data_IF_952715029235
#
_entry.id   IF_952715029235
#
_cell.length_a   1.000
_cell.length_b   1.000
_cell.length_c   1.000
_cell.angle_alpha   90.00
_cell.angle_beta   90.00
_cell.angle_gamma   90.00
#
_symmetry.space_group_name_H-M   'P 1'
#
loop_
_entity.id
_entity.type
_entity.pdbx_description
1 polymer ?
#
# COMPACT_ATOMS: atom_id res chain seq x y z
N UNK A 1 11.00 19.71 -49.82
CA UNK A 1 10.10 18.98 -48.78
C UNK A 1 11.17 18.61 -47.82
N UNK A 2 12.27 18.07 -48.16
CA UNK A 2 12.55 16.53 -47.51
C UNK A 2 13.35 17.25 -46.00
N UNK A 3 14.03 18.87 -46.39
CA UNK A 3 14.73 19.62 -44.65
C UNK A 3 13.26 19.86 -44.33
N UNK A 4 12.18 19.88 -44.12
CA UNK A 4 11.12 20.66 -43.43
C UNK A 4 10.36 19.17 -42.73
N UNK A 5 10.38 17.99 -43.01
CA UNK A 5 9.86 16.77 -42.97
C UNK A 5 10.95 16.28 -42.08
N UNK A 6 12.18 16.58 -41.92
CA UNK A 6 13.19 16.06 -40.87
C UNK A 6 12.70 17.05 -39.76
N UNK A 7 12.49 18.47 -39.93
CA UNK A 7 12.25 19.36 -38.70
C UNK A 7 10.94 18.77 -38.26
N UNK A 8 10.01 18.41 -39.12
CA UNK A 8 9.01 18.08 -38.13
C UNK A 8 8.61 16.94 -37.30
N UNK A 9 9.69 15.90 -37.90
CA UNK A 9 10.08 15.15 -37.09
C UNK A 9 10.89 15.10 -35.65
N UNK A 10 11.74 15.78 -35.71
CA UNK A 10 12.80 16.25 -35.11
C UNK A 10 11.22 17.09 -33.95
N UNK A 11 10.53 17.87 -33.98
CA UNK A 11 9.92 18.68 -33.32
C UNK A 11 8.90 17.60 -32.90
N UNK A 12 8.50 16.99 -33.33
CA UNK A 12 7.78 15.60 -32.63
C UNK A 12 8.10 14.87 -31.64
N UNK A 13 9.14 14.45 -32.08
CA UNK A 13 10.32 13.47 -31.11
C UNK A 13 10.68 14.65 -29.91
N UNK A 14 10.42 15.39 -29.75
CA UNK A 14 11.12 16.86 -28.82
C UNK A 14 9.68 17.18 -27.91
N UNK A 15 8.90 17.22 -28.56
CA UNK A 15 7.56 17.38 -27.88
C UNK A 15 7.03 16.18 -27.20
N UNK A 16 7.46 14.59 -27.53
CA UNK A 16 7.16 13.63 -27.16
C UNK A 16 7.98 13.26 -25.62
N UNK A 17 9.58 13.81 -26.02
CA UNK A 17 10.75 13.55 -24.72
C UNK A 17 10.28 14.31 -23.82
N UNK A 18 9.62 15.45 -23.92
CA UNK A 18 9.32 16.39 -23.47
C UNK A 18 8.03 16.58 -22.35
N UNK A 19 6.98 15.77 -23.23
CA UNK A 19 5.73 14.81 -22.22
C UNK A 19 6.27 13.67 -21.21
N UNK A 20 6.88 12.88 -21.76
CA UNK A 20 7.86 11.86 -21.21
C UNK A 20 8.29 12.33 -20.01
N UNK A 21 8.97 13.21 -20.28
CA UNK A 21 9.87 13.72 -19.55
C UNK A 21 8.68 14.71 -17.62
N UNK A 22 7.90 15.49 -18.45
CA UNK A 22 7.02 16.21 -17.56
C UNK A 22 6.30 15.15 -16.52
N UNK A 23 5.81 13.87 -17.30
CA UNK A 23 5.09 12.43 -16.51
C UNK A 23 6.18 11.91 -15.18
N UNK A 24 7.79 11.76 -15.67
CA UNK A 24 8.14 11.26 -14.62
C UNK A 24 8.64 12.48 -13.54
N UNK A 25 9.04 13.49 -13.88
CA UNK A 25 8.88 14.90 -12.80
C UNK A 25 7.47 14.92 -11.87
N UNK A 26 6.52 14.56 -12.36
CA UNK A 26 5.33 15.03 -11.90
C UNK A 26 5.25 13.61 -10.93
N UNK A 27 5.38 12.41 -11.49
CA UNK A 27 5.40 10.81 -10.63
C UNK A 27 6.41 11.11 -9.20
N UNK A 28 7.90 11.60 -9.56
CA UNK A 28 8.76 11.91 -8.65
C UNK A 28 8.21 12.50 -7.83
N UNK A 29 7.66 14.03 -8.08
CA UNK A 29 7.12 14.58 -7.02
C UNK A 29 6.45 14.23 -6.35
N UNK A 30 5.00 13.32 -6.70
CA UNK A 30 4.27 12.52 -5.86
C UNK A 30 4.92 11.83 -4.71
N UNK A 31 5.42 10.68 -5.38
CA UNK A 31 6.81 10.15 -4.39
C UNK A 31 6.90 10.23 -3.32
N UNK A 32 7.82 11.55 -3.39
CA UNK A 32 8.46 11.98 -2.57
C UNK A 32 7.99 13.32 -1.46
N UNK A 33 6.57 13.77 -2.11
CA UNK A 33 5.57 14.34 -1.19
C UNK A 33 4.93 13.84 0.00
N UNK A 34 4.95 12.31 -0.65
CA UNK A 34 4.36 11.45 0.61
C UNK A 34 4.93 10.37 0.85
N UNK A 35 5.98 9.76 0.79
CA UNK A 35 7.18 8.87 1.41
C UNK A 35 7.14 8.69 2.88
N UNK A 36 7.08 9.65 3.66
CA UNK A 36 7.56 9.66 4.79
C UNK A 36 6.12 9.20 5.63
N UNK A 37 5.66 9.19 5.08
CA UNK A 37 3.76 8.63 5.26
C UNK A 37 3.30 7.71 4.84
N UNK A 38 4.22 6.52 4.34
CA UNK A 38 4.39 5.47 3.80
C UNK A 38 4.75 4.10 4.97
N UNK A 39 3.71 3.31 6.03
CA UNK A 39 4.29 2.82 6.54
C UNK A 39 5.02 1.58 5.83
N UNK A 40 6.49 0.88 6.63
CA UNK A 40 7.04 0.03 6.15
C UNK A 40 6.49 -1.58 5.76
N UNK A 41 5.35 -1.40 6.66
CA UNK A 41 4.82 -2.65 7.04
C UNK A 41 3.63 -2.54 7.71
N UNK A 42 2.19 -3.45 7.76
CA UNK A 42 0.76 -3.29 8.54
C UNK A 42 1.27 -3.01 9.87
N UNK A 43 2.11 -3.56 10.44
CA UNK A 43 2.40 -3.62 11.98
C UNK A 43 3.14 -2.23 12.16
N UNK A 44 3.80 -1.52 11.32
CA UNK A 44 4.20 -0.25 11.56
C UNK A 44 3.75 0.72 11.10
N UNK A 45 2.45 0.66 10.87
CA UNK A 45 0.95 1.48 10.46
C UNK A 45 1.09 2.43 11.54
N UNK A 46 1.12 4.09 11.88
CA UNK A 46 0.13 4.43 12.50
C UNK A 46 -1.10 4.23 12.89
N UNK A 47 -1.60 4.64 14.44
CA UNK A 47 -3.30 4.51 14.68
C UNK A 47 -3.65 5.49 14.13
N UNK A 48 -4.99 5.75 13.55
CA UNK A 48 -5.99 6.72 13.39
C UNK A 48 -7.38 5.79 13.42
N UNK A 49 -8.46 6.64 14.05
CA UNK A 49 -9.95 6.45 14.29
C UNK A 49 -10.31 5.68 13.25
N UNK A 50 -10.10 6.28 11.92
CA UNK A 50 -10.64 5.40 10.83
C UNK A 50 -9.46 4.83 9.59
N UNK A 51 -9.95 3.49 9.81
CA UNK A 51 -9.22 3.10 8.27
C UNK A 51 -10.18 2.72 6.85
N UNK A 52 -9.46 3.53 6.05
CA UNK A 52 -9.91 3.60 4.48
C UNK A 52 -9.82 2.37 4.03
N UNK A 53 -10.18 1.83 3.34
CA UNK A 53 -10.11 0.32 2.70
C UNK A 53 -10.37 0.54 1.31
N UNK A 54 -9.70 0.66 0.26
CA UNK A 54 -9.97 1.28 -0.99
C UNK A 54 -10.59 0.31 -1.91
N UNK A 55 -10.99 0.08 -2.57
CA UNK A 55 -12.12 -1.15 -3.48
C UNK A 55 -10.99 -1.20 -4.41
N UNK A 56 -11.37 -2.78 -5.01
CA UNK A 56 -10.63 -3.33 -5.99
C UNK A 56 -11.50 -4.79 -6.48
N UNK A 57 -11.17 -5.08 -8.21
CA UNK A 57 -11.66 -6.48 -8.51
C UNK A 57 -11.56 -7.07 -6.95
N UNK A 58 -12.64 -8.28 -6.51
CA UNK A 58 -12.34 -9.51 -6.14
C UNK A 58 -11.72 -10.55 -6.46
N UNK A 59 -12.11 -11.06 -7.89
CA UNK A 59 -11.52 -12.05 -8.93
C UNK A 59 -10.62 -11.41 -9.97
N UNK A 60 -9.72 -12.18 -10.65
CA UNK A 60 -9.05 -11.92 -11.82
C UNK A 60 -10.10 -12.30 -13.15
N UNK A 61 -9.34 -11.44 -14.29
CA UNK A 61 -10.11 -11.76 -15.65
C UNK A 61 -9.26 -12.81 -15.60
N UNK A 62 -10.33 -14.01 -16.19
CA UNK A 62 -9.67 -15.40 -16.57
C UNK A 62 -10.39 -16.39 -15.02
N UNK A 63 -10.48 -15.82 -13.67
CA UNK A 63 -10.77 -16.62 -12.90
C UNK A 63 -10.15 -16.31 -11.34
N UNK A 64 -10.06 -17.10 -10.80
CA UNK A 64 -9.11 -17.01 -9.10
C UNK A 64 -9.51 -15.62 -8.55
N UNK A 65 -8.88 -15.83 -7.06
CA UNK A 65 -8.94 -14.41 -6.37
C UNK A 65 -8.02 -13.65 -6.82
N UNK A 66 -8.16 -12.23 -6.51
CA UNK A 66 -7.32 -11.24 -6.72
C UNK A 66 -6.31 -11.37 -5.32
N UNK A 67 -4.58 -11.27 -5.79
CA UNK A 67 -3.89 -11.37 -4.44
C UNK A 67 -4.20 -10.02 -4.02
N UNK A 68 -4.68 -8.45 -4.60
CA UNK A 68 -4.47 -7.33 -3.91
C UNK A 68 -5.57 -7.26 -3.13
N UNK A 69 -6.91 -7.75 -3.50
CA UNK A 69 -8.32 -7.69 -2.95
C UNK A 69 -7.77 -8.21 -1.73
N UNK A 70 -7.51 -9.76 -1.72
CA UNK A 70 -7.67 -10.30 -0.32
C UNK A 70 -6.05 -9.90 0.56
N UNK A 71 -4.91 -9.23 0.16
CA UNK A 71 -3.91 -8.53 0.57
C UNK A 71 -4.48 -7.30 1.65
N UNK A 72 -5.53 -6.06 1.07
CA UNK A 72 -6.03 -5.41 1.51
C UNK A 72 -6.74 -5.35 2.80
N UNK A 73 -7.76 -6.39 2.58
CA UNK A 73 -8.77 -7.40 3.31
C UNK A 73 -8.11 -7.69 4.82
N UNK A 74 -6.79 -8.44 4.48
CA UNK A 74 -6.03 -9.05 5.35
C UNK A 74 -5.02 -7.98 6.40
N UNK A 75 -4.73 -6.89 5.84
CA UNK A 75 -4.54 -5.79 6.20
C UNK A 75 -5.09 -4.74 7.07
N UNK A 76 -6.61 -4.65 6.63
CA UNK A 76 -7.31 -4.04 6.96
C UNK A 76 -7.87 -5.01 8.57
N UNK A 77 -8.17 -5.74 8.07
CA UNK A 77 -8.55 -7.11 9.45
C UNK A 77 -7.01 -7.12 10.25
N UNK A 78 -6.40 -7.04 10.00
CA UNK A 78 -5.04 -7.12 10.84
C UNK A 78 -5.03 -5.35 11.47
N UNK A 79 -5.57 -4.46 11.10
CA UNK A 79 -5.77 -3.43 12.03
C UNK A 79 -6.18 -3.05 12.77
N UNK A 80 -7.47 -3.79 12.58
CA UNK A 80 -9.06 -4.19 13.74
C UNK A 80 -7.79 -4.72 14.55
N UNK A 81 -7.60 -5.92 14.50
CA UNK A 81 -6.82 -6.81 15.38
C UNK A 81 -6.01 -6.61 16.23
N UNK A 82 -5.04 -5.35 15.85
CA UNK A 82 -4.16 -4.12 17.04
C UNK A 82 -4.35 -3.42 17.05
N UNK A 83 -5.71 -3.13 17.38
CA UNK A 83 -6.47 -1.78 17.61
C UNK A 83 -5.75 -0.44 16.95
N UNK A 84 -5.34 -0.36 15.75
CA UNK A 84 -4.58 0.59 14.97
C UNK A 84 -5.94 1.33 14.11
N UNK A 85 -6.94 0.85 14.31
CA UNK A 85 -8.39 1.82 13.62
C UNK A 85 -9.57 1.42 14.67
N UNK A 86 -10.21 2.22 14.98
CA UNK A 86 -11.65 2.19 15.29
C UNK A 86 -13.06 2.05 14.45
N UNK A 87 -12.78 2.12 13.22
CA UNK A 87 -13.79 2.36 12.30
C UNK A 87 -12.89 1.76 11.17
N UNK A 88 -13.87 1.21 10.25
CA UNK A 88 -13.35 0.61 9.09
C UNK A 88 -14.18 1.32 7.69
N UNK A 89 -14.17 2.11 6.73
CA UNK A 89 -15.06 3.18 5.44
C UNK A 89 -14.28 1.78 4.47
N UNK A 90 -15.26 1.24 3.83
CA UNK A 90 -15.12 0.13 2.94
C UNK A 90 -15.83 1.07 1.70
N UNK A 91 -14.74 1.71 0.83
CA UNK A 91 -15.58 2.41 -0.47
C UNK A 91 -15.24 1.69 -1.73
N UNK A 92 -15.68 1.50 -2.46
CA UNK A 92 -15.79 1.10 -3.81
C UNK A 92 -17.10 1.02 -4.66
N UNK A 93 -16.87 0.57 -5.64
CA UNK A 93 -17.95 0.76 -7.25
C UNK A 93 -18.92 0.28 -6.77
N UNK A 94 -20.25 0.58 -6.72
CA UNK A 94 -21.45 0.16 -7.01
C UNK A 94 -22.36 0.18 -8.52
N UNK A 95 -21.89 0.32 -9.13
CA UNK A 95 -22.44 1.00 -10.41
C UNK A 95 -23.18 -0.24 -11.54
N UNK A 96 -22.73 -1.57 -11.14
CA UNK A 96 -23.29 -2.69 -11.65
C UNK A 96 -24.38 -2.82 -10.67
N UNK A 97 -25.59 -3.46 -11.06
CA UNK A 97 -26.64 -3.90 -10.43
C UNK A 97 -26.36 -5.47 -10.17
N UNK A 98 -25.75 -6.37 -11.02
CA UNK A 98 -24.93 -7.75 -10.29
C UNK A 98 -23.55 -7.75 -9.69
N UNK A 99 -22.50 -6.39 -9.36
CA UNK A 99 -21.41 -6.39 -8.19
C UNK A 99 -21.76 -5.30 -7.56
N UNK A 100 -21.24 -5.80 -6.32
CA UNK A 100 -20.98 -4.22 -4.97
C UNK A 100 -19.99 -4.62 -4.28
N UNK A 101 -18.78 -3.78 -4.43
CA UNK A 101 -17.58 -3.82 -4.27
C UNK A 101 -17.60 -3.65 -2.29
N UNK A 102 -17.83 -2.69 -1.96
CA UNK A 102 -18.54 -2.77 -0.27
C UNK A 102 -18.83 -3.67 0.32
N UNK A 103 -20.09 -4.27 -0.51
CA UNK A 103 -20.35 -5.19 0.22
C UNK A 103 -20.23 -7.15 -0.02
N UNK A 104 -19.26 -6.92 -0.79
CA UNK A 104 -18.54 -8.26 -1.18
C UNK A 104 -17.13 -7.96 0.00
N UNK A 105 -16.61 -6.75 -0.03
CA UNK A 105 -15.59 -6.61 1.44
C UNK A 105 -15.71 -6.71 2.61
N UNK A 106 -17.41 -6.33 2.81
CA UNK A 106 -18.10 -6.86 4.08
C UNK A 106 -18.11 -8.07 4.71
N UNK A 107 -18.87 -8.85 3.92
CA UNK A 107 -18.31 -10.47 3.93
C UNK A 107 -17.55 -11.06 4.11
N UNK A 108 -16.55 -10.34 3.31
CA UNK A 108 -15.25 -10.94 3.07
C UNK A 108 -14.14 -10.58 4.61
N UNK A 109 -14.79 -9.36 5.06
CA UNK A 109 -14.31 -9.09 6.24
C UNK A 109 -14.52 -9.69 7.74
N UNK A 110 -16.09 -9.72 7.55
CA UNK A 110 -16.75 -10.58 8.88
C UNK A 110 -16.43 -12.34 8.76
N UNK A 111 -15.92 -12.46 7.82
CA UNK A 111 -15.54 -13.87 7.55
C UNK A 111 -13.71 -14.04 8.06
N UNK A 112 -12.88 -12.68 8.62
CA UNK A 112 -12.00 -12.58 9.36
C UNK A 112 -12.54 -12.12 10.65
N UNK A 113 -13.44 -12.14 11.12
CA UNK A 113 -13.62 -11.71 12.36
C UNK A 113 -14.00 -10.02 12.41
N UNK A 114 -13.88 -9.46 11.46
CA UNK A 114 -14.27 -8.05 12.08
C UNK A 114 -15.75 -8.04 12.20
N UNK A 115 -16.05 -7.16 13.52
CA UNK A 115 -17.83 -7.09 13.76
C UNK A 115 -18.02 -5.79 12.55
N UNK A 116 -19.47 -5.98 12.16
CA UNK A 116 -20.11 -5.27 11.40
C UNK A 116 -20.26 -3.90 12.09
N UNK A 117 -20.52 -3.77 13.26
CA UNK A 117 -20.12 -2.52 13.94
C UNK A 117 -19.74 -1.55 13.55
N UNK A 118 -17.80 -2.26 13.45
CA UNK A 118 -16.80 -1.63 12.60
C UNK A 118 -16.97 -1.41 11.37
N UNK A 119 -17.92 -1.02 11.00
CA UNK A 119 -17.90 -1.11 9.04
C UNK A 119 -18.64 -0.29 8.50
N UNK A 120 -18.36 0.46 8.27
CA UNK A 120 -19.44 1.44 6.71
C UNK A 120 -19.08 1.24 5.57
N UNK A 121 -20.34 1.15 5.22
CA UNK A 121 -19.72 0.91 3.60
C UNK A 121 -20.34 2.09 2.29
N UNK A 122 -19.48 2.28 1.44
CA UNK A 122 -19.37 3.31 0.34
C UNK A 122 -19.29 3.39 -0.61
N UNK A 123 -20.89 3.00 -1.21
CA UNK A 123 -21.02 2.13 -2.74
C UNK A 123 -20.69 3.27 -3.76
N UNK A 124 -20.39 4.22 -3.74
CA UNK A 124 -19.98 5.78 -4.76
C UNK A 124 -18.15 5.98 -4.34
N UNK A 125 -17.27 4.63 -4.56
CA UNK A 125 -16.03 4.64 -4.36
C UNK A 125 -15.42 4.63 -5.55
N UNK A 126 -16.02 5.49 -7.04
CA UNK A 126 -15.65 5.12 -8.29
C UNK A 126 -14.48 5.79 -8.69
N UNK A 127 -13.38 5.93 -7.86
CA UNK A 127 -12.21 6.40 -7.80
C UNK A 127 -11.58 7.30 -6.98
N UNK A 128 -10.05 6.62 -6.65
CA UNK A 128 -9.57 7.18 -5.58
C UNK A 128 -9.90 8.53 -5.00
N UNK A 129 -10.13 9.37 -5.98
CA UNK A 129 -10.75 11.11 -5.74
C UNK A 129 -11.74 10.85 -5.53
N UNK A 130 -12.81 10.16 -5.77
CA UNK A 130 -14.05 9.98 -5.31
C UNK A 130 -14.53 9.48 -4.02
N UNK A 131 -13.21 8.43 -3.62
CA UNK A 131 -13.30 7.61 -2.28
C UNK A 131 -12.88 8.52 -1.02
N UNK A 132 -11.76 9.94 -1.20
CA UNK A 132 -11.20 10.59 -0.64
C UNK A 132 -12.21 11.97 -0.12
N UNK A 133 -12.88 12.19 -1.31
CA UNK A 133 -13.74 13.37 -1.12
C UNK A 133 -15.10 13.34 0.05
N UNK A 134 -15.27 12.14 -0.88
CA UNK A 134 -16.61 11.20 -0.02
C UNK A 134 -16.46 10.85 1.68
N UNK A 135 -15.38 10.25 1.93
CA UNK A 135 -14.42 10.20 3.10
C UNK A 135 -14.67 11.21 4.24
N UNK A 136 -13.80 12.24 3.46
CA UNK A 136 -13.97 13.87 4.42
C UNK A 136 -15.33 14.64 4.12
N UNK A 137 -16.44 14.65 2.77
CA UNK A 137 -17.35 15.12 3.28
C UNK A 137 -18.86 14.98 3.33
N UNK A 138 -19.03 13.31 3.15
CA UNK A 138 -20.02 12.50 3.24
C UNK A 138 -19.49 11.77 4.64
N UNK A 139 -18.82 11.35 5.08
CA UNK A 139 -18.69 10.60 6.31
C UNK A 139 -17.90 11.17 7.35
N UNK A 140 -17.45 12.58 7.48
CA UNK A 140 -16.73 13.43 8.11
C UNK A 140 -15.42 13.02 8.29
N UNK A 141 -14.42 12.38 7.91
CA UNK A 141 -13.26 12.14 8.07
C UNK A 141 -12.35 12.94 8.02
N UNK A 142 -11.70 13.38 9.25
CA UNK A 142 -10.90 14.54 9.17
C UNK A 142 -9.05 13.43 8.87
N UNK A 143 -8.86 12.70 9.77
CA UNK A 143 -7.96 12.03 9.56
C UNK A 143 -7.97 10.62 9.59
N UNK A 144 -6.83 9.93 8.69
CA UNK A 144 -7.40 8.42 8.08
C UNK A 144 -6.13 7.58 8.08
N UNK A 145 -6.25 6.40 8.02
CA UNK A 145 -5.38 5.20 7.75
C UNK A 145 -5.51 4.68 5.96
N UNK A 146 -4.81 4.53 5.27
CA UNK A 146 -5.43 4.75 3.80
C UNK A 146 -4.87 3.18 3.78
N UNK A 147 -5.64 2.04 3.63
CA UNK A 147 -5.46 0.73 3.42
C UNK A 147 -5.16 0.60 1.80
N UNK A 148 -3.67 0.34 0.99
CA UNK A 148 -4.06 -0.42 -0.22
C UNK A 148 -2.79 -0.38 -0.47
N UNK A 149 -2.27 -1.13 -2.29
CA UNK A 149 -0.97 -1.37 -2.14
C UNK A 149 -0.12 -0.11 -1.99
N UNK A 150 0.94 -0.82 -1.86
CA UNK A 150 2.30 0.31 -1.61
C UNK A 150 2.21 1.44 -2.80
N UNK A 151 1.90 0.86 -4.42
CA UNK A 151 1.95 1.62 -5.37
C UNK A 151 0.83 2.32 -5.90
N UNK A 152 -0.20 2.12 -4.96
CA UNK A 152 -1.37 3.29 -5.28
C UNK A 152 -0.97 4.22 -4.03
N UNK A 153 -0.68 4.26 -2.70
CA UNK A 153 -0.42 5.03 -2.04
C UNK A 153 0.15 6.46 -2.03
N UNK A 154 1.50 6.66 -2.68
CA UNK A 154 1.72 7.89 -2.90
C UNK A 154 0.66 8.80 -3.87
N UNK A 155 -0.31 8.10 -4.50
CA UNK A 155 -1.50 8.77 -5.55
C UNK A 155 -2.62 8.90 -4.50
N UNK A 156 -2.81 8.09 -3.67
CA UNK A 156 -3.79 8.55 -2.34
C UNK A 156 -3.41 9.54 -1.50
N UNK A 157 -2.63 9.46 -1.06
CA UNK A 157 -2.14 10.02 -0.06
C UNK A 157 -2.35 11.70 -0.67
N UNK A 158 -1.57 12.04 -2.04
CA UNK A 158 -1.63 13.17 -2.68
C UNK A 158 -2.97 13.81 -3.07
N UNK A 159 -4.10 13.25 -3.06
CA UNK A 159 -5.32 13.51 -3.17
C UNK A 159 -5.39 13.86 -1.88
N UNK A 160 -5.65 13.16 -0.60
CA UNK A 160 -5.51 13.22 0.86
C UNK A 160 -5.31 15.08 1.27
N UNK A 161 -4.38 15.16 0.89
CA UNK A 161 -3.48 16.25 1.05
C UNK A 161 -4.00 17.89 0.10
N UNK A 162 -4.70 17.71 -0.99
CA UNK A 162 -5.25 18.39 -1.66
C UNK A 162 -6.77 18.51 -1.37
N UNK A 163 -7.04 17.83 -0.34
CA UNK A 163 -8.36 18.25 0.24
C UNK A 163 -8.63 18.14 1.66
N UNK A 164 -7.51 18.21 2.27
CA UNK A 164 -7.04 18.56 3.64
C UNK A 164 -7.69 17.47 4.54
N UNK A 165 -7.96 16.09 3.92
CA UNK A 165 -7.80 15.22 4.85
C UNK A 165 -6.21 14.51 5.13
N UNK A 166 -6.11 14.13 6.88
CA UNK A 166 -4.63 13.95 7.13
C UNK A 166 -4.52 12.65 7.02
N UNK A 167 -3.55 11.86 6.13
CA UNK A 167 -3.64 10.48 5.70
C UNK A 167 -2.25 10.29 6.07
N UNK A 168 -2.25 8.83 6.40
CA UNK A 168 -1.00 7.52 6.16
C UNK A 168 -1.61 6.38 5.56
N UNK A 169 -0.43 6.30 4.83
CA UNK A 169 -0.53 5.05 4.33
C UNK A 169 -0.04 3.78 4.65
N UNK A 170 -0.82 2.57 4.97
CA UNK A 170 -0.44 1.58 5.57
C UNK A 170 -0.80 0.05 4.14
N UNK A 171 0.57 -0.15 4.14
CA UNK A 171 0.68 -1.27 2.87
C UNK A 171 0.04 -2.34 2.94
N UNK A 172 -0.90 -2.32 2.02
CA UNK A 172 -1.60 -3.65 1.57
C UNK A 172 -0.51 -4.60 0.40
N UNK A 173 0.44 -5.48 1.17
CA UNK A 173 1.27 -6.44 0.95
C UNK A 173 0.96 -7.62 -0.12
N UNK A 174 1.35 -8.07 -1.31
CA UNK A 174 0.93 -9.08 -1.79
C UNK A 174 2.01 -10.05 -2.24
N UNK A 175 2.52 -11.20 -1.17
CA UNK A 175 3.71 -11.66 -1.85
C UNK A 175 3.76 -12.51 -3.15
N UNK A 176 2.25 -12.89 -3.25
CA UNK A 176 2.07 -14.03 -4.58
C UNK A 176 1.89 -13.20 -6.00
N UNK A 177 1.48 -11.82 -5.95
CA UNK A 177 1.85 -10.88 -7.22
C UNK A 177 2.43 -9.79 -6.87
N UNK A 178 3.85 -9.92 -7.34
CA UNK A 178 4.40 -8.04 -7.36
C UNK A 178 3.58 -7.16 -9.02
N UNK A 179 3.52 -6.34 -8.59
CA UNK A 179 3.04 -5.51 -9.64
C UNK A 179 3.57 -5.07 -11.62
N UNK A 180 2.92 -5.78 -12.46
CA UNK A 180 3.77 -5.70 -13.50
C UNK A 180 4.11 -4.53 -13.92
N UNK A 181 5.19 -4.22 -15.19
CA UNK A 181 5.18 -3.05 -15.83
C UNK A 181 3.81 -2.36 -16.32
N UNK A 182 3.37 -3.02 -16.70
CA UNK A 182 1.96 -2.46 -17.79
C UNK A 182 1.14 -1.59 -16.71
N UNK A 183 1.44 -2.04 -14.97
CA UNK A 183 0.38 -1.95 -14.02
C UNK A 183 1.20 -0.07 -13.19
N UNK A 184 2.77 -0.54 -13.15
CA UNK A 184 3.24 0.79 -12.64
C UNK A 184 3.45 1.28 -13.98
N UNK A 185 3.62 1.58 -15.41
CA UNK A 185 2.95 2.43 -16.27
C UNK A 185 1.73 3.42 -15.94
N UNK A 186 0.60 2.56 -15.35
CA UNK A 186 -0.33 3.09 -15.29
C UNK A 186 -0.20 3.99 -14.20
N UNK A 187 0.37 3.82 -13.58
CA UNK A 187 -0.01 4.38 -12.24
C UNK A 187 0.79 5.63 -11.93
N UNK A 188 1.94 5.89 -13.10
CA UNK A 188 2.86 6.87 -13.29
C UNK A 188 2.05 7.87 -14.33
N UNK A 189 1.01 7.59 -15.03
CA UNK A 189 -0.03 8.06 -15.97
C UNK A 189 -1.03 8.80 -15.06
N UNK A 190 -1.63 8.14 -14.09
CA UNK A 190 -2.40 8.39 -13.20
C UNK A 190 -1.97 9.60 -12.13
N UNK A 191 -0.79 9.24 -11.57
CA UNK A 191 -0.08 10.39 -11.01
C UNK A 191 -0.09 11.58 -11.18
N UNK A 192 0.26 11.50 -12.75
CA UNK A 192 0.35 12.77 -13.22
C UNK A 192 -0.67 13.73 -13.88
N UNK A 193 -1.77 12.74 -14.32
CA UNK A 193 -3.13 12.83 -14.40
C UNK A 193 -3.63 13.62 -13.35
N UNK A 194 -3.53 13.14 -12.29
CA UNK A 194 -4.04 13.70 -10.71
C UNK A 194 -3.60 15.22 -10.61
N UNK A 195 -2.11 15.03 -10.62
CA UNK A 195 -1.78 16.40 -10.99
C UNK A 195 -2.77 17.49 -11.20
N UNK A 196 -2.40 17.40 -12.50
CA UNK A 196 -3.34 17.94 -13.60
C UNK A 196 -4.99 18.44 -13.01
N UNK A 197 -6.01 17.22 -12.80
CA UNK A 197 -6.93 16.69 -12.02
C UNK A 197 -6.77 18.03 -11.10
N UNK A 198 -6.44 17.88 -9.47
CA UNK A 198 -6.48 18.65 -8.78
C UNK A 198 -6.24 20.44 -9.04
N UNK A 199 -5.29 20.51 -9.73
CA UNK A 199 -4.81 21.85 -9.75
C UNK A 199 -5.09 22.65 -11.37
N UNK A 200 -5.33 22.23 -12.18
CA UNK A 200 -5.64 22.65 -13.83
C UNK A 200 -7.56 22.54 -13.87
N UNK A 201 -7.64 21.31 -13.37
CA UNK A 201 -8.98 21.23 -14.32
C UNK A 201 -9.98 21.11 -13.18
N UNK A 202 -10.49 21.02 -11.75
CA UNK A 202 -10.62 21.25 -10.51
C UNK A 202 -11.79 19.92 -10.49
N UNK A 203 -11.41 18.97 -10.26
CA UNK A 203 -12.02 17.62 -10.20
C UNK A 203 -13.09 18.02 -9.23
N UNK A 204 -14.02 17.08 -9.76
CA UNK A 204 -15.79 17.31 -8.53
C UNK A 204 -15.53 15.92 -8.53
N UNK A 205 -16.20 15.48 -7.53
CA UNK A 205 -16.75 13.97 -7.20
C UNK A 205 -18.22 13.81 -8.16
N UNK A 206 -18.14 12.45 -8.21
CA UNK A 206 -18.99 11.69 -9.29
C UNK A 206 -20.54 12.07 -8.91
N UNK A 207 -20.35 11.72 -6.84
CA UNK A 207 -21.40 11.30 -6.71
C UNK A 207 -21.22 11.76 -4.80
N UNK A 208 -21.24 12.77 -4.32
CA UNK A 208 -21.63 13.26 -3.16
C UNK A 208 -22.60 12.81 -1.93
N UNK A 209 -23.86 12.58 -2.49
CA UNK A 209 -25.00 12.38 -1.53
C UNK A 209 -24.97 12.64 0.13
N UNK A 210 -26.38 12.31 0.72
CA UNK A 210 -26.35 13.34 2.31
C UNK A 210 -25.02 12.92 2.88
N UNK A 211 -24.72 13.23 3.98
CA UNK A 211 -24.12 13.29 5.06
C UNK A 211 -24.23 11.76 5.79
N UNK A 212 -22.80 11.00 6.24
CA UNK A 212 -23.45 9.68 7.13
C UNK A 212 -22.36 9.54 7.99
N UNK A 213 -23.31 9.45 9.42
CA UNK A 213 -22.36 9.66 10.47
C UNK A 213 -21.83 8.21 10.96
N UNK A 214 -20.42 7.69 10.35
CA UNK A 214 -19.31 6.90 11.09
C UNK A 214 -20.13 6.41 12.77
N UNK A 215 -20.45 4.78 13.12
CA UNK A 215 -20.33 4.50 14.44
C UNK A 215 -19.23 5.30 14.93
N UNK A 216 -19.96 5.68 16.73
CA UNK A 216 -19.05 5.88 17.57
C UNK A 216 -18.16 4.95 18.28
N UNK A 217 -17.04 5.42 18.21
CA UNK A 217 -15.39 4.48 18.22
C UNK A 217 -16.12 3.87 19.85
N UNK A 218 -15.93 2.31 19.96
CA UNK A 218 -16.49 1.58 21.01
C UNK A 218 -14.82 1.18 22.15
N UNK A 219 -14.25 1.95 21.78
CA UNK A 219 -13.23 2.60 22.66
C UNK A 219 -13.25 3.27 23.65
N UNK A 220 -14.21 3.37 24.48
CA UNK A 220 -14.32 3.59 25.71
C UNK A 220 -13.11 4.50 26.50
N UNK A 221 -13.57 5.73 26.56
CA UNK A 221 -12.40 6.24 27.61
C UNK A 221 -12.22 6.12 28.73
N UNK A 222 -11.24 4.66 29.00
CA UNK A 222 -10.81 4.88 30.33
C UNK A 222 -9.87 5.33 30.74
N UNK A 223 -9.97 6.70 31.16
CA UNK A 223 -9.91 8.09 31.61
C UNK A 223 -9.27 7.24 33.38
N UNK A 224 -7.89 7.02 33.59
CA UNK A 224 -7.54 6.50 34.76
C UNK A 224 -8.09 7.26 36.37
N UNK A 225 -8.94 6.40 36.54
CA UNK A 225 -9.08 6.15 38.22
C UNK A 225 -8.44 5.02 38.73
N UNK A 226 -7.21 5.28 39.28
CA UNK A 226 -6.33 4.68 40.25
C UNK A 226 -7.38 4.42 41.86
N UNK A 227 -7.40 3.10 41.71
CA UNK A 227 -8.27 2.62 43.39
C UNK A 227 -6.68 2.55 44.04
N UNK A 228 -6.40 3.70 45.23
CA UNK A 228 -5.18 3.38 46.12
C UNK A 228 -5.30 1.96 46.94
N UNK A 229 -4.40 1.31 46.47
CA UNK A 229 -3.93 -0.13 47.12
C UNK A 229 -3.09 0.11 48.94
N UNK A 230 -4.26 -0.22 49.92
CA UNK A 230 -3.34 -0.44 51.21
C UNK A 230 -3.63 -1.51 51.42
N UNK A 231 -3.12 -2.70 51.78
CA UNK A 231 -3.26 -3.58 52.84
C UNK A 231 -1.80 -4.68 52.79
N UNK A 232 -1.38 -4.64 53.40
CA UNK A 232 -0.21 -5.60 53.77
C UNK A 232 -1.06 -6.92 54.76
N UNK A 233 0.25 -8.00 54.50
CA UNK A 233 0.43 -9.10 55.41
C UNK A 233 1.73 -9.84 55.14
N UNK A 234 1.99 -10.98 55.82
CA UNK A 234 3.00 -11.74 55.36
C UNK A 234 3.27 -12.90 54.89
N UNK A 235 4.08 -13.85 54.37
CA UNK A 235 4.97 -14.87 54.67
C UNK A 235 4.83 -15.75 55.49
N UNK A 236 5.17 -17.03 55.40
CA UNK A 236 5.81 -17.92 54.42
C UNK A 236 5.76 -19.10 53.52
N UNK A 237 5.91 -20.61 52.79
CA UNK A 237 6.66 -22.01 53.08
C UNK A 237 7.38 -22.05 51.73
N UNK A 238 8.62 -22.98 52.00
CA UNK A 238 8.98 -23.89 51.22
C UNK A 238 9.28 -24.78 51.81
N UNK A 239 9.97 -26.42 51.08
CA UNK A 239 10.57 -26.01 50.23
C UNK A 239 10.36 -27.55 49.51
N UNK A 240 11.63 -27.50 47.85
CA UNK A 240 12.26 -29.38 47.95
C UNK A 240 11.65 -29.65 46.58
N UNK A 241 12.01 -30.77 46.01
CA UNK A 241 13.58 -30.88 45.49
C UNK A 241 13.63 -31.98 44.43
N UNK A 242 14.81 -32.22 44.14
CA UNK A 242 15.48 -33.28 42.97
C UNK A 242 15.12 -33.01 41.62
N UNK A 243 15.82 -33.29 40.32
CA UNK A 243 16.74 -34.13 39.70
C UNK A 243 15.84 -34.90 38.55
N UNK A 244 16.28 -35.09 37.27
CA UNK A 244 17.60 -35.81 37.07
C UNK A 244 17.88 -35.69 35.81
N UNK A 245 19.58 -35.81 36.30
CA UNK A 245 20.47 -36.28 34.58
C UNK A 245 19.89 -36.41 33.38
N UNK A 246 20.67 -36.06 32.47
CA UNK A 246 21.46 -36.43 31.36
C UNK A 246 21.49 -37.54 30.07
N UNK A 247 21.91 -37.63 29.13
CA UNK A 247 21.37 -38.25 27.81
C UNK A 247 22.62 -37.52 26.55
N UNK A 248 23.86 -38.01 26.36
CA UNK A 248 24.34 -37.86 24.91
C UNK A 248 23.67 -38.74 24.14
N UNK A 249 23.70 -38.50 22.32
CA UNK A 249 24.07 -38.83 21.34
C UNK A 249 24.49 -38.74 19.94
N UNK A 250 24.94 -39.06 19.22
CA UNK A 250 25.98 -38.61 18.54
C UNK A 250 26.08 -39.44 17.21
N UNK A 251 26.90 -38.85 16.08
CA UNK A 251 27.53 -39.55 14.56
C UNK A 251 26.65 -38.38 13.39
N UNK A 252 26.57 -38.45 12.67
CA UNK A 252 27.63 -38.51 11.80
C UNK A 252 26.97 -39.01 9.96
N UNK A 253 27.28 -38.44 8.68
CA UNK A 253 28.02 -38.57 8.54
C UNK A 253 28.54 -37.37 6.89
N UNK A 254 29.62 -37.73 6.19
CA UNK A 254 29.94 -36.93 4.11
C UNK A 254 29.25 -37.13 3.68
N UNK A 255 29.73 -35.95 2.68
CA UNK A 255 30.75 -36.25 2.29
C UNK A 255 30.67 -35.08 0.50
N UNK A 256 31.48 -35.34 0.07
CA UNK A 256 32.26 -34.47 -1.54
C UNK A 256 32.59 -34.80 -2.38
N UNK A 257 32.63 -34.36 -3.60
CA UNK A 257 33.51 -33.03 -4.05
C UNK A 257 32.63 -32.72 -5.36
N UNK A 258 33.22 -31.62 -6.59
CA UNK A 258 33.57 -31.45 -7.65
C UNK A 258 32.39 -32.02 -8.86
N UNK A 259 31.92 -30.47 -9.70
CA UNK A 259 33.05 -29.59 -10.45
C UNK A 259 32.84 -29.88 -11.69
N UNK A 260 32.32 -28.62 -12.82
CA UNK A 260 33.37 -28.42 -14.05
C UNK A 260 32.53 -27.06 -14.07
N UNK A 261 33.07 -26.54 -15.55
CA UNK A 261 33.10 -25.41 -16.14
C UNK A 261 33.12 -25.22 -17.44
N UNK A 262 32.39 -24.46 -18.15
CA UNK A 262 32.60 -23.94 -19.40
C UNK A 262 31.79 -22.67 -19.82
N UNK A 263 32.63 -21.56 -20.49
CA UNK A 263 32.66 -20.83 -21.16
C UNK A 263 32.33 -19.86 -22.83
N UNK A 264 31.31 -19.04 -22.87
CA UNK A 264 30.76 -18.74 -24.01
C UNK A 264 31.31 -17.21 -23.92
N UNK A 265 31.27 -16.68 -24.53
CA UNK A 265 32.20 -15.18 -25.08
C UNK A 265 31.05 -14.02 -24.86
N UNK A 266 31.08 -13.26 -23.97
CA UNK A 266 30.07 -11.44 -23.62
C UNK A 266 30.35 -11.07 -24.65
N UNK A 267 28.89 -10.53 -25.13
CA UNK A 267 28.97 -9.23 -25.92
C UNK A 267 27.70 -8.54 -24.99
N UNK A 268 27.87 -7.08 -24.58
CA UNK A 268 27.41 -6.95 -23.37
C UNK A 268 25.71 -6.03 -24.06
N UNK A 269 25.20 -6.47 -23.16
CA UNK A 269 23.36 -6.48 -23.25
C UNK A 269 23.51 -5.34 -23.02
N UNK A 270 22.70 -4.84 -24.88
CA UNK A 270 22.11 -3.55 -24.53
C UNK A 270 21.16 -2.79 -23.55
N UNK A 271 20.26 -3.86 -22.21
CA UNK A 271 19.56 -3.64 -21.56
C UNK A 271 20.68 -3.66 -20.53
N UNK A 272 21.70 -4.55 -20.10
CA UNK A 272 23.20 -4.56 -19.16
C UNK A 272 22.76 -3.11 -19.02
N UNK A 273 23.49 -2.26 -20.33
CA UNK A 273 24.18 -1.10 -20.58
C UNK A 273 23.27 0.09 -20.37
N UNK A 274 22.08 -0.48 -20.35
CA UNK A 274 20.64 0.71 -20.22
C UNK A 274 20.83 0.86 -18.31
N UNK A 275 20.77 -0.31 -17.64
CA UNK A 275 20.65 -0.65 -16.65
C UNK A 275 22.29 0.27 -15.96
N UNK A 276 23.17 0.20 -16.61
CA UNK A 276 24.57 0.78 -15.84
C UNK A 276 24.38 2.22 -15.89
N UNK A 277 23.94 2.80 -17.41
CA UNK A 277 23.65 4.20 -17.64
C UNK A 277 22.52 4.91 -16.68
N UNK A 278 21.41 4.01 -16.16
CA UNK A 278 20.45 4.48 -15.56
C UNK A 278 21.04 4.85 -13.55
N UNK A 279 21.64 3.16 -13.41
CA UNK A 279 22.31 3.29 -12.30
C UNK A 279 23.40 4.21 -11.92
N UNK A 280 24.39 4.74 -12.83
CA UNK A 280 25.21 5.73 -12.66
C UNK A 280 24.38 7.12 -12.80
N UNK A 281 23.35 7.75 -13.10
CA UNK A 281 22.74 8.64 -13.30
C UNK A 281 21.56 8.67 -11.83
N UNK A 282 21.64 7.45 -11.48
CA UNK A 282 21.03 7.63 -9.59
C UNK A 282 21.81 7.54 -8.39
N UNK A 283 23.06 7.48 -9.10
CA UNK A 283 24.08 7.42 -8.03
C UNK A 283 24.21 8.82 -7.68
N UNK A 284 23.81 9.75 -8.07
CA UNK A 284 24.17 10.89 -8.02
C UNK A 284 23.24 11.87 -6.71
N UNK A 285 22.07 10.77 -6.44
CA UNK A 285 21.00 11.55 -5.71
C UNK A 285 20.48 10.40 -4.79
N UNK A 286 21.09 10.76 -3.18
CA UNK A 286 20.99 9.37 -2.47
C UNK A 286 19.59 9.07 -1.78
N UNK A 287 18.77 10.61 -1.47
CA UNK A 287 17.43 10.12 -1.49
C UNK A 287 16.79 9.29 -2.43
N UNK A 288 16.54 9.43 -3.85
CA UNK A 288 16.32 9.23 -4.70
C UNK A 288 16.60 8.01 -4.53
N UNK A 289 17.52 7.16 -4.61
CA UNK A 289 18.31 6.02 -4.45
C UNK A 289 17.08 5.19 -3.32
N UNK A 290 17.36 5.75 -2.33
CA UNK A 290 16.33 4.78 -0.98
C UNK A 290 15.04 4.76 -1.48
N UNK A 291 14.46 5.98 -2.25
CA UNK A 291 13.23 6.17 -2.56
C UNK A 291 12.67 5.10 -3.88
N UNK A 292 13.94 4.72 -4.43
CA UNK A 292 13.62 3.78 -5.86
C UNK A 292 14.15 2.34 -5.35
N UNK A 293 15.01 2.07 -4.32
CA UNK A 293 15.86 0.40 -3.98
C UNK A 293 14.25 0.00 -2.78
N UNK A 294 13.17 0.39 -2.56
CA UNK A 294 12.12 -0.37 -1.97
C UNK A 294 10.63 -0.14 -2.83
N UNK A 295 11.50 -0.02 -4.16
CA UNK A 295 9.97 -0.22 -5.39
C UNK A 295 10.86 -1.42 -6.10
N UNK A 296 12.10 -1.24 -6.90
CA UNK A 296 12.42 -2.53 -7.13
C UNK A 296 12.23 -3.37 -6.81
N UNK A 297 11.20 -4.39 -8.10
CA UNK A 297 11.10 -6.01 -7.99
C UNK A 297 12.11 -6.32 -7.21
N UNK A 298 12.45 -7.35 -6.20
CA UNK A 298 13.59 -7.70 -5.41
C UNK A 298 13.31 -8.80 -6.13
N UNK A 299 14.71 -9.10 -7.26
CA UNK A 299 14.76 -10.28 -7.64
C UNK A 299 15.49 -11.88 -6.83
N UNK A 300 14.34 -12.17 -6.86
CA UNK A 300 14.91 -13.86 -6.15
C UNK A 300 15.89 -14.61 -7.34
N UNK A 301 16.73 -14.40 -6.55
CA UNK A 301 18.22 -15.10 -6.89
C UNK A 301 18.00 -16.48 -6.10
N UNK A 302 17.03 -17.27 -7.16
CA UNK A 302 16.97 -18.82 -6.58
C UNK A 302 17.73 -19.52 -7.21
N UNK A 303 18.72 -19.84 -6.53
CA UNK A 303 19.79 -21.02 -6.77
C UNK A 303 19.12 -22.47 -6.53
#
# INVERSE_FOLDING_TARGET
MQRVIMRAGWTIVGLLAAGAMAVVGLNLWVVMATHDRIATSPLTCQSREVGIVFGTSHGLVGGGSNPHYQARLDTAAQLYRLRRVSNLLLSGDNRTRYYNEPMTMWRDLRARNVPQEFMTLDYAGFSTFDTLVRAHKVFGVDEAVLVTQPWHLPRALFIADALGLEAVGCPAISERQPPGLKLMLREWLARAATVGDLYLWGRKPRFLGPQETLPTPVLSSHSSSQPSSSHSLDKPVSPAADSVAAGVGQQATASRDVADAENAADTPDPHALACQAQASLLASLPEVKQALLQWLPVRSDAN
#
